data_IF_827110977249
#
_entry.id   IF_827110977249
#
_cell.length_a   1.000
_cell.length_b   1.000
_cell.length_c   1.000
_cell.angle_alpha   90.00
_cell.angle_beta   90.00
_cell.angle_gamma   90.00
#
_symmetry.space_group_name_H-M   'P 1'
#
loop_
_entity.id
_entity.type
_entity.pdbx_description
1 polymer ?
#
# COMPACT_ATOMS: atom_id res chain seq x y z
N UNK A 1 -0.36 3.06 -8.53
CA UNK A 1 -0.68 2.90 -7.33
C UNK A 1 -1.21 1.52 -8.26
N UNK A 2 -2.69 1.74 -8.38
CA UNK A 2 -3.10 0.46 -9.13
C UNK A 2 -2.87 -0.48 -9.56
N UNK A 3 -2.29 -0.27 -11.17
CA UNK A 3 -1.82 -1.11 -11.57
C UNK A 3 -0.05 -1.80 -10.80
N UNK A 4 0.50 -1.78 -9.93
CA UNK A 4 1.59 -2.14 -9.16
C UNK A 4 1.24 -2.75 -8.70
N UNK A 5 -0.39 -2.47 -7.89
CA UNK A 5 -0.70 -3.19 -6.65
C UNK A 5 -1.34 -4.53 -7.55
N UNK A 6 -2.25 -4.73 -8.77
CA UNK A 6 -2.68 -5.59 -9.24
C UNK A 6 -1.37 -6.20 -10.24
N UNK A 7 -0.64 -5.98 -10.61
CA UNK A 7 0.43 -6.67 -11.56
C UNK A 7 1.25 -7.51 -9.69
N UNK A 8 1.35 -6.76 -9.09
CA UNK A 8 2.12 -7.24 -7.73
C UNK A 8 1.26 -8.50 -6.97
N UNK A 9 -0.46 -8.32 -7.16
CA UNK A 9 -1.49 -9.02 -6.55
C UNK A 9 -2.34 -9.77 -7.56
N UNK A 10 -2.68 -10.37 -8.55
CA UNK A 10 -3.31 -10.61 -9.74
C UNK A 10 -4.50 -10.87 -9.05
N UNK A 11 -4.33 -12.11 -8.36
CA UNK A 11 -5.71 -12.46 -7.31
C UNK A 11 -6.49 -11.56 -6.49
N UNK A 12 -5.96 -10.21 -5.95
CA UNK A 12 -6.64 -9.95 -5.14
C UNK A 12 -7.51 -9.15 -5.69
N UNK A 13 -9.06 -8.94 -4.95
CA UNK A 13 -10.20 -8.46 -5.52
C UNK A 13 -10.15 -7.00 -4.82
N UNK A 14 -10.05 -5.92 -6.17
CA UNK A 14 -10.63 -4.48 -5.89
C UNK A 14 -11.87 -4.16 -4.99
N UNK A 15 -11.89 -3.63 -4.27
CA UNK A 15 -13.33 -2.86 -3.65
C UNK A 15 -13.06 -1.44 -3.21
N UNK A 16 -14.13 -0.54 -2.55
CA UNK A 16 -13.93 0.42 -1.89
C UNK A 16 -14.12 -0.05 -0.27
N UNK A 17 -13.68 0.83 0.45
CA UNK A 17 -13.60 0.91 2.20
C UNK A 17 -12.91 2.33 2.45
N UNK A 18 -13.93 2.74 3.17
CA UNK A 18 -13.58 4.13 3.68
C UNK A 18 -13.40 5.26 3.10
N UNK A 19 -14.36 4.96 1.97
CA UNK A 19 -14.09 5.86 1.02
C UNK A 19 -12.66 5.91 -0.14
N UNK A 20 -12.26 5.13 -0.03
CA UNK A 20 -10.73 4.87 -0.80
C UNK A 20 -10.70 3.49 -1.31
N UNK A 21 -10.12 3.28 -2.55
CA UNK A 21 -10.04 1.91 -3.14
C UNK A 21 -8.74 1.02 -2.12
N UNK A 22 -9.46 -0.05 -2.06
CA UNK A 22 -9.19 -1.27 -1.42
C UNK A 22 -8.78 -2.54 -1.81
N UNK A 23 -7.52 -3.15 -1.71
CA UNK A 23 -7.60 -4.25 -2.09
C UNK A 23 -7.42 -5.44 -1.01
N UNK A 24 -8.15 -6.74 -1.54
CA UNK A 24 -8.13 -8.27 -0.89
C UNK A 24 -7.93 -8.58 -1.22
N UNK A 25 -7.27 -10.03 -0.55
CA UNK A 25 -7.28 -11.66 -0.85
C UNK A 25 -7.28 -12.16 0.33
N UNK A 26 -7.45 -13.10 0.07
CA UNK A 26 -8.05 -14.51 0.43
C UNK A 26 -9.58 -13.90 1.30
N UNK A 27 -9.64 -12.73 1.36
CA UNK A 27 -10.72 -12.01 1.64
C UNK A 27 -10.43 -11.30 3.16
N UNK A 28 -9.17 -11.54 3.04
CA UNK A 28 -8.56 -10.73 4.28
C UNK A 28 -7.90 -9.19 3.24
N UNK A 29 -8.08 -8.15 4.10
CA UNK A 29 -7.26 -6.96 3.84
C UNK A 29 -5.63 -7.14 3.61
N UNK A 30 -5.36 -6.53 2.11
CA UNK A 30 -4.38 -6.61 1.31
C UNK A 30 -3.27 -5.31 1.50
N UNK A 31 -3.77 -4.40 1.24
CA UNK A 31 -3.55 -2.72 0.60
C UNK A 31 -4.77 -1.64 0.54
N UNK A 32 -4.51 -0.52 1.47
CA UNK A 32 -5.56 0.67 0.94
C UNK A 32 -4.32 1.42 0.39
N UNK A 33 -5.40 2.83 -0.71
CA UNK A 33 -4.51 3.76 -0.94
C UNK A 33 -5.73 5.08 -1.41
N UNK A 34 -5.34 6.11 -0.95
CA UNK A 34 -6.23 7.49 -1.43
C UNK A 34 -5.55 8.25 -2.05
N UNK A 35 -6.20 9.13 -3.38
CA UNK A 35 -5.30 10.51 -3.83
C UNK A 35 -5.82 11.80 -2.52
N UNK A 36 -4.74 12.28 -2.22
CA UNK A 36 -5.13 13.71 -1.95
C UNK A 36 -4.78 14.62 -3.32
N UNK A 37 -4.73 16.02 -2.18
CA UNK A 37 -4.20 17.11 -3.22
C UNK A 37 -2.53 17.09 -3.46
N UNK A 38 -2.31 17.04 -2.43
CA UNK A 38 0.25 16.55 -2.16
C UNK A 38 0.11 15.69 -2.47
N UNK A 39 -0.58 14.75 -2.07
CA UNK A 39 0.39 13.01 -1.69
C UNK A 39 -0.98 12.30 -2.16
N UNK A 40 -0.02 10.69 -2.43
CA UNK A 40 -1.02 9.57 -2.55
C UNK A 40 -0.73 9.18 -0.46
N UNK A 41 -1.60 9.02 -0.01
CA UNK A 41 -1.56 7.80 1.28
C UNK A 41 -1.71 6.56 1.04
N UNK A 42 -0.64 5.63 1.36
CA UNK A 42 -0.83 3.98 1.13
C UNK A 42 -0.87 3.65 2.58
N UNK A 43 -1.89 2.57 2.62
CA UNK A 43 -1.76 1.80 4.21
C UNK A 43 -1.99 0.38 3.45
N UNK A 44 -0.40 -0.26 4.55
CA UNK A 44 -0.02 -1.50 4.43
C UNK A 44 -0.06 -2.35 5.79
N UNK A 45 -1.08 -1.88 6.63
CA UNK A 45 -1.41 -2.12 8.42
C UNK A 45 -1.87 -3.64 8.39
N UNK A 46 -1.83 -4.47 9.10
CA UNK A 46 -0.72 -4.18 10.47
C UNK A 46 0.87 -3.85 9.98
N UNK A 47 1.35 -5.12 9.71
CA UNK A 47 2.71 -5.19 9.48
C UNK A 47 3.20 -4.49 8.46
N UNK A 48 2.96 -4.62 7.23
CA UNK A 48 3.50 -3.69 6.21
C UNK A 48 4.06 -2.60 5.94
N UNK A 49 4.05 -1.75 6.96
CA UNK A 49 4.51 -0.31 7.59
C UNK A 49 5.66 -0.64 8.26
N UNK A 50 5.66 -1.66 9.44
CA UNK A 50 6.99 -1.99 10.04
C UNK A 50 8.09 -2.41 9.61
N UNK A 51 7.64 -3.99 8.86
CA UNK A 51 8.35 -4.22 8.27
C UNK A 51 9.57 -3.33 7.04
N UNK A 52 8.99 -2.05 6.75
CA UNK A 52 9.48 -0.80 5.63
C UNK A 52 9.53 0.28 6.44
N UNK A 53 10.07 0.49 7.86
CA UNK A 53 9.74 1.40 8.70
C UNK A 53 10.99 2.70 7.88
N UNK A 54 12.01 1.27 7.54
CA UNK A 54 13.70 2.27 7.09
C UNK A 54 13.61 3.24 5.86
N UNK A 55 12.52 2.02 4.25
CA UNK A 55 12.45 2.21 3.55
C UNK A 55 11.42 3.69 3.52
N UNK A 56 10.73 3.69 4.31
CA UNK A 56 9.74 4.93 4.40
C UNK A 56 10.02 6.18 5.37
N UNK A 57 11.30 6.05 5.85
CA UNK A 57 12.23 6.99 6.83
C UNK A 57 11.78 8.13 6.18
N UNK A 58 12.42 8.34 4.42
CA UNK A 58 12.32 9.57 3.83
C UNK A 58 10.88 10.14 3.60
N UNK A 59 9.67 9.62 3.72
CA UNK A 59 8.52 9.83 3.24
C UNK A 59 8.00 10.04 4.68
N UNK A 60 6.96 11.03 4.58
CA UNK A 60 6.09 11.60 5.53
C UNK A 60 4.93 10.03 6.15
N UNK A 61 5.33 10.19 7.48
CA UNK A 61 4.80 8.81 8.07
C UNK A 61 3.48 9.71 8.63
N UNK A 62 2.11 7.96 8.93
CA UNK A 62 1.17 8.01 10.09
C UNK A 62 1.29 7.01 10.51
N UNK A 63 0.04 6.80 11.49
CA UNK A 63 -0.32 5.50 12.12
C UNK A 63 -0.97 4.63 11.65
N UNK A 64 0.18 3.76 10.44
CA UNK A 64 -0.07 2.87 9.76
C UNK A 64 0.02 3.39 8.51
N UNK A 65 0.38 4.20 8.16
CA UNK A 65 0.63 4.70 6.45
C UNK A 65 1.29 5.71 6.36
N UNK A 66 2.60 5.85 4.97
CA UNK A 66 2.97 6.46 4.62
C UNK A 66 2.52 7.55 3.00
N UNK A 67 2.89 8.98 3.53
CA UNK A 67 2.61 9.88 2.07
C UNK A 67 3.46 9.51 1.03
N UNK A 68 3.22 9.42 0.05
CA UNK A 68 4.12 9.85 -1.26
C UNK A 68 3.83 10.95 -1.89
N UNK A 69 4.68 12.05 -2.14
CA UNK A 69 4.44 13.21 -2.88
C UNK A 69 4.24 13.42 -4.17
N UNK A 70 3.08 14.11 -4.28
CA UNK A 70 2.83 14.09 -5.84
C UNK A 70 4.38 15.11 -6.47
N UNK A 71 5.08 15.90 -5.54
CA UNK A 71 6.29 16.37 -6.15
C UNK A 71 7.32 15.73 -6.52
N UNK A 72 7.21 14.14 -6.19
CA UNK A 72 8.11 12.95 -6.66
C UNK A 72 7.96 11.71 -7.26
N UNK A 73 8.43 11.19 -8.59
CA UNK A 73 7.76 10.06 -8.88
C UNK A 73 7.50 8.55 -7.55
N UNK A 74 6.52 7.93 -8.09
CA UNK A 74 5.76 7.23 -6.93
C UNK A 74 6.84 6.19 -7.26
N UNK A 75 6.88 5.46 -6.05
CA UNK A 75 7.98 4.69 -5.34
C UNK A 75 7.19 3.19 -5.91
N UNK A 76 6.99 2.98 -7.11
CA UNK A 76 6.59 1.82 -7.23
C UNK A 76 7.24 0.59 -7.22
N UNK A 77 8.67 0.42 -7.05
CA UNK A 77 9.09 -0.61 -6.47
C UNK A 77 9.14 -0.85 -5.24
N UNK A 78 9.00 0.21 -4.55
CA UNK A 78 8.69 0.16 -3.06
C UNK A 78 7.12 -0.37 -2.66
N UNK A 79 6.46 0.04 -3.33
CA UNK A 79 5.09 -0.01 -3.18
C UNK A 79 5.33 -1.38 -3.88
N UNK A 80 5.84 -2.25 -4.84
CA UNK A 80 5.49 -3.62 -5.15
C UNK A 80 5.94 -4.67 -4.11
N UNK A 81 7.34 -3.81 -3.46
CA UNK A 81 8.12 -4.96 -2.51
C UNK A 81 6.61 -5.19 -1.33
N UNK A 82 6.36 -4.15 -0.95
CA UNK A 82 5.28 -3.84 0.71
C UNK A 82 3.85 -4.87 -0.12
N UNK A 83 3.60 -4.66 -1.30
CA UNK A 83 2.72 -6.00 -1.25
C UNK A 83 2.84 -7.59 -1.96
N UNK A 84 4.31 -7.32 -2.12
CA UNK A 84 4.56 -8.66 -1.74
C UNK A 84 4.78 -9.34 -0.19
N UNK A 85 5.37 -8.47 0.59
CA UNK A 85 5.19 -8.98 1.78
C UNK A 85 3.86 -9.10 2.61
N UNK A 86 3.04 -8.17 2.08
CA UNK A 86 1.82 -8.01 2.96
C UNK A 86 0.87 -9.90 2.23
N UNK A 87 1.21 -10.15 0.84
CA UNK A 87 0.67 -11.61 0.21
C UNK A 87 1.14 -12.48 0.98
N UNK A 88 2.41 -12.51 1.32
CA UNK A 88 2.93 -13.95 2.34
C UNK A 88 2.63 -13.80 3.85
N UNK A 89 2.55 -12.63 4.43
CA UNK A 89 1.29 -12.19 5.68
C UNK A 89 -0.07 -12.55 5.29
N UNK A 90 -0.86 -12.59 4.86
CA UNK A 90 -2.21 -12.56 4.61
C UNK A 90 -1.88 -14.42 4.27
N UNK A 91 -1.52 -14.98 3.19
CA UNK A 91 -1.65 -16.53 3.05
C UNK A 91 -0.61 -17.45 4.10
N UNK A 92 0.38 -16.81 5.23
CA UNK A 92 1.18 -17.94 6.35
C UNK A 92 0.00 -17.40 7.34
#
# INVERSE_FOLDING_TARGET
>A
MRDVVRAAAPEAVESMAYGMPAYKLDKKPLVYFAGFDKHVGFYATPNGHEAFAEDFARYKQGKGSVQFPHSEPLPTDLVRRVVEFRIGSVRG
#
